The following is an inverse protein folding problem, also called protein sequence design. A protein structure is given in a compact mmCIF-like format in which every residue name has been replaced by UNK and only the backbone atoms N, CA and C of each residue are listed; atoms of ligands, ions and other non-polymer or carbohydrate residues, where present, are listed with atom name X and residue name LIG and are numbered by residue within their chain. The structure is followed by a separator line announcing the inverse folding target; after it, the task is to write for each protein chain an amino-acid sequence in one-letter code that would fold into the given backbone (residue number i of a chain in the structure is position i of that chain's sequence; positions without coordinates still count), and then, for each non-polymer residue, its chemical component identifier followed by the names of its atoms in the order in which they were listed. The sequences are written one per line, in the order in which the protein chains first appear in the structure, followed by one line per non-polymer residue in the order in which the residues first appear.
data_IF_717317793179
#
_entry.id   IF_717317793179
#
_cell.length_a   1.000
_cell.length_b   1.000
_cell.length_c   1.000
_cell.angle_alpha   90.00
_cell.angle_beta   90.00
_cell.angle_gamma   90.00
#
_symmetry.space_group_name_H-M   'P 1'
#
loop_
_entity.id
_entity.type
_entity.pdbx_description
1 polymer ?
#
# COMPACT_ATOMS: atom_id res chain seq x y z
N UNK A 1 18.79 1.70 10.14
CA UNK A 1 17.88 2.36 8.95
C UNK A 1 16.43 2.28 9.31
N UNK A 2 16.27 3.32 9.33
CA UNK A 2 14.43 2.96 9.90
C UNK A 2 13.72 2.38 8.53
N UNK A 3 13.03 1.15 8.64
CA UNK A 3 12.73 0.26 7.55
C UNK A 3 11.47 0.67 7.35
N UNK A 4 10.74 1.78 8.13
CA UNK A 4 9.50 2.28 7.96
C UNK A 4 9.37 3.97 7.59
N UNK A 5 9.34 4.24 5.96
CA UNK A 5 9.26 5.14 5.17
C UNK A 5 8.06 5.72 5.07
N UNK A 6 7.39 6.67 5.92
CA UNK A 6 6.11 7.13 6.10
C UNK A 6 5.83 8.03 5.08
N UNK A 7 4.98 8.38 3.99
CA UNK A 7 4.31 9.64 2.77
C UNK A 7 4.38 10.88 4.16
N UNK A 8 3.83 11.12 5.18
CA UNK A 8 3.51 11.76 6.34
C UNK A 8 4.97 12.39 6.40
N UNK A 9 5.91 11.61 6.42
CA UNK A 9 7.48 12.38 7.09
C UNK A 9 8.46 12.17 5.68
N UNK A 10 7.81 12.51 4.30
CA UNK A 10 9.04 12.99 3.42
C UNK A 10 8.93 14.58 3.18
N UNK A 11 9.71 15.01 2.77
CA UNK A 11 9.95 16.25 2.31
C UNK A 11 8.57 16.68 1.59
N UNK A 12 7.92 18.34 1.92
CA UNK A 12 7.05 18.43 1.11
C UNK A 12 5.67 17.64 1.17
N UNK A 13 5.38 16.33 2.29
CA UNK A 13 4.43 15.99 2.65
C UNK A 13 3.61 17.36 3.14
N UNK A 14 2.18 17.09 3.05
CA UNK A 14 0.83 17.81 4.00
C UNK A 14 0.94 16.92 5.17
N UNK A 15 0.62 18.03 6.20
CA UNK A 15 0.45 17.43 7.69
C UNK A 15 0.18 16.17 7.68
N UNK A 16 0.50 15.10 8.97
CA UNK A 16 0.17 14.02 8.96
C UNK A 16 -1.82 13.67 9.32
N UNK A 17 -1.98 14.86 10.02
CA UNK A 17 -3.22 14.32 10.06
C UNK A 17 -4.39 15.04 8.72
N UNK A 18 -4.18 15.84 7.49
CA UNK A 18 -4.50 16.07 6.08
C UNK A 18 -4.41 14.71 5.39
N UNK A 19 -3.23 13.48 5.54
CA UNK A 19 -2.27 12.72 4.73
C UNK A 19 -3.52 11.16 5.19
N UNK A 20 -3.38 10.86 6.41
CA UNK A 20 -3.63 9.82 6.82
C UNK A 20 -5.05 9.56 7.65
N UNK A 21 -4.68 10.92 8.23
CA UNK A 21 -5.89 10.53 9.58
C UNK A 21 -5.93 9.76 10.47
N UNK A 22 -7.26 9.47 11.52
CA UNK A 22 -7.09 8.17 12.28
C UNK A 22 -7.73 6.77 11.63
N UNK A 23 -7.51 6.88 10.39
CA UNK A 23 -8.26 6.08 9.59
C UNK A 23 -7.59 3.96 10.24
N UNK A 24 -5.72 4.81 10.31
CA UNK A 24 -5.25 3.26 11.03
C UNK A 24 -5.87 2.24 12.04
N UNK A 25 -5.95 3.49 12.91
CA UNK A 25 -6.58 3.42 14.60
C UNK A 25 -8.01 2.97 14.43
N UNK A 26 -9.19 3.26 13.48
CA UNK A 26 -10.11 3.40 13.54
C UNK A 26 -10.81 2.02 12.50
N UNK A 27 -9.98 1.44 11.56
CA UNK A 27 -10.00 0.20 11.17
C UNK A 27 -9.06 -0.58 11.11
N UNK A 28 -7.99 -0.58 12.55
CA UNK A 28 -7.27 -1.87 12.94
C UNK A 28 -6.23 -1.97 11.87
N UNK A 29 -5.74 -0.96 11.33
CA UNK A 29 -4.50 -1.55 10.46
C UNK A 29 -3.48 -0.65 11.09
N UNK A 30 -1.77 -1.56 10.17
CA UNK A 30 -0.82 -0.98 11.30
C UNK A 30 0.63 -1.34 10.02
N UNK A 31 1.30 -0.20 9.35
CA UNK A 31 2.74 -0.49 8.80
C UNK A 31 3.70 -1.24 9.61
N UNK A 32 3.69 -2.53 9.28
CA UNK A 32 4.87 -3.07 9.69
C UNK A 32 6.10 -2.91 9.29
N UNK A 33 6.47 -2.58 7.54
CA UNK A 33 7.39 -2.22 7.40
C UNK A 33 7.34 -1.38 6.07
N UNK A 34 8.07 -0.69 5.28
CA UNK A 34 7.99 -0.15 3.65
C UNK A 34 9.49 0.64 3.48
N UNK A 35 10.00 -0.30 1.95
CA UNK A 35 11.07 0.19 2.23
C UNK A 35 11.29 -0.53 0.73
N UNK A 36 12.01 0.37 -0.19
CA UNK A 36 12.81 -0.34 -1.93
C UNK A 36 11.35 -0.44 -2.62
N UNK A 37 10.25 -0.12 -2.96
CA UNK A 37 9.01 -0.47 -3.55
C UNK A 37 8.33 -1.39 -2.77
N UNK A 38 8.45 -1.78 -1.58
CA UNK A 38 7.72 -2.82 -0.91
C UNK A 38 7.15 -2.20 0.41
N UNK A 39 6.06 -3.03 0.83
CA UNK A 39 5.26 -2.62 1.99
C UNK A 39 4.44 -3.52 2.78
N UNK A 40 4.43 -3.72 3.92
CA UNK A 40 3.88 -4.98 4.93
C UNK A 40 3.20 -4.32 5.91
N UNK A 41 1.66 -4.70 5.89
CA UNK A 41 0.71 -4.51 7.10
C UNK A 41 -0.13 -5.22 7.69
N UNK A 42 0.15 -5.15 8.89
CA UNK A 42 -0.87 -6.30 9.38
C UNK A 42 -2.45 -5.46 9.84
N UNK A 43 -3.45 -6.04 9.32
CA UNK A 43 -4.69 -5.46 9.60
C UNK A 43 -5.69 -6.38 10.35
N UNK A 44 -6.31 -5.91 11.65
CA UNK A 44 -6.96 -6.50 12.06
C UNK A 44 -8.86 -6.13 12.30
N UNK A 45 -9.33 -6.61 11.61
CA UNK A 45 -10.67 -5.76 10.74
C UNK A 45 -11.47 -5.42 11.94
N UNK A 46 -11.94 -4.21 12.57
CA UNK A 46 -12.98 -4.18 13.05
C UNK A 46 -14.30 -4.01 12.97
N UNK A 47 -14.98 -4.33 13.88
CA UNK A 47 -16.68 -4.32 13.74
C UNK A 47 -17.48 -3.27 12.48
N UNK A 48 -16.79 -1.90 12.54
CA UNK A 48 -16.98 -1.04 11.70
C UNK A 48 -17.05 -0.83 10.23
N UNK A 49 -16.15 -2.13 10.05
CA UNK A 49 -16.32 -2.85 8.37
C UNK A 49 -16.62 -4.07 8.26
N UNK A 50 -17.45 -4.55 9.22
CA UNK A 50 -18.20 -5.68 8.86
C UNK A 50 -18.81 -5.82 7.76
N UNK A 51 -19.89 -6.46 6.82
CA UNK A 51 -21.03 -6.44 5.64
C UNK A 51 -22.09 -7.28 6.96
N UNK A 52 -23.23 -7.50 6.45
CA UNK A 52 -24.41 -7.97 7.27
C UNK A 52 -24.14 -9.27 7.36
N UNK A 53 -23.61 -10.11 7.22
CA UNK A 53 -23.03 -11.24 7.61
C UNK A 53 -22.14 -11.63 8.36
N UNK A 54 -21.55 -10.47 9.18
CA UNK A 54 -20.38 -10.40 9.97
C UNK A 54 -18.78 -10.77 9.52
N UNK A 55 -18.42 -10.22 8.17
CA UNK A 55 -17.38 -10.40 7.69
C UNK A 55 -16.67 -9.25 6.90
N UNK A 56 -15.75 -9.07 6.65
CA UNK A 56 -15.44 -7.62 5.62
C UNK A 56 -15.95 -7.43 4.83
N UNK A 57 -16.29 -6.33 4.48
CA UNK A 57 -17.26 -5.50 3.45
C UNK A 57 -15.83 -5.40 2.30
N UNK A 58 -15.70 -6.11 1.32
CA UNK A 58 -15.45 -5.35 0.42
C UNK A 58 -14.95 -4.61 0.13
N UNK A 59 -15.18 -3.79 -0.39
CA UNK A 59 -14.80 -1.56 -0.22
C UNK A 59 -14.08 -1.37 0.67
N UNK A 60 -14.10 -2.13 1.93
CA UNK A 60 -12.82 -1.68 2.82
C UNK A 60 -11.45 -2.50 2.52
N UNK A 61 -11.64 -3.73 2.39
CA UNK A 61 -10.51 -4.36 1.48
C UNK A 61 -10.06 -3.73 0.33
N UNK A 62 -10.78 -2.76 -0.36
CA UNK A 62 -9.98 -2.17 -1.15
C UNK A 62 -9.60 -1.41 -1.11
N UNK A 63 -10.30 -0.18 0.15
CA UNK A 63 -9.05 0.56 0.94
C UNK A 63 -7.90 0.41 1.28
N UNK A 64 -8.25 -1.40 2.08
CA UNK A 64 -6.32 -1.11 2.61
C UNK A 64 -5.37 -1.84 1.31
N UNK A 65 -6.08 -2.31 0.32
CA UNK A 65 -5.21 -2.61 -0.94
C UNK A 65 -4.56 -1.09 -1.42
N UNK A 66 -5.29 -0.29 -1.31
CA UNK A 66 -5.18 0.94 -1.66
C UNK A 66 -3.87 1.28 -0.88
N UNK A 67 -4.23 1.63 0.27
CA UNK A 67 -3.31 1.70 1.19
C UNK A 67 -2.02 1.34 1.27
N UNK A 68 -2.07 -0.32 1.04
CA UNK A 68 -0.29 -1.20 0.85
C UNK A 68 -0.14 -0.66 -0.44
N UNK A 69 -0.25 -0.54 -1.40
CA UNK A 69 0.17 -0.15 -2.42
C UNK A 69 0.66 1.60 -2.70
N UNK A 70 -0.21 2.13 -2.12
CA UNK A 70 0.64 3.54 -2.11
C UNK A 70 1.59 3.61 -0.68
N UNK A 71 1.63 3.02 -0.02
CA UNK A 71 2.57 2.84 1.07
C UNK A 71 3.87 2.00 -0.03
N UNK A 72 3.94 1.19 -0.21
CA UNK A 72 4.65 0.27 -1.18
C UNK A 72 5.06 1.82 -2.40
N UNK A 73 4.74 2.10 -3.12
CA UNK A 73 5.36 3.55 -3.75
C UNK A 73 5.65 4.30 -3.27
N UNK A 74 5.41 4.77 -1.86
CA UNK A 74 5.98 5.89 -1.29
C UNK A 74 7.40 5.61 -0.74
N UNK A 75 7.30 4.02 -0.26
CA UNK A 75 8.71 3.81 -0.29
C UNK A 75 10.03 4.10 -0.94
N UNK A 76 9.69 4.18 -2.34
CA UNK A 76 10.82 4.62 -2.72
C UNK A 76 11.13 6.09 -2.87
N UNK A 77 9.89 6.83 -2.64
CA UNK A 77 10.43 8.56 -2.93
C UNK A 77 11.18 9.26 -1.72
N UNK A 78 12.39 10.05 -2.46
CA UNK A 78 12.64 11.21 -1.27
C UNK A 78 12.26 12.08 -0.56
N UNK A 79 11.19 12.75 -1.81
CA UNK A 79 10.51 13.84 -1.30
C UNK A 79 8.36 13.42 -1.13
N UNK A 80 7.88 14.37 -1.50
CA UNK A 80 6.51 14.12 -1.58
C UNK A 80 6.25 14.14 -2.73
N UNK A 81 5.43 13.09 -3.92
CA UNK A 81 4.90 13.32 -5.15
C UNK A 81 3.61 13.03 -5.28
N UNK A 82 2.45 13.66 -5.25
CA UNK A 82 1.11 13.70 -5.38
C UNK A 82 0.83 11.90 -6.34
N UNK A 83 0.11 11.37 -5.42
CA UNK A 83 0.31 9.87 -6.61
C UNK A 83 -1.18 9.49 -6.61
N UNK A 84 -2.33 10.32 -7.29
CA UNK A 84 -3.74 10.03 -7.21
C UNK A 84 -4.23 8.33 -7.45
N UNK A 85 -5.12 7.29 -6.87
CA UNK A 85 -5.21 6.34 -7.11
C UNK A 85 -6.14 6.51 -8.70
N UNK A 86 -5.31 5.85 -10.10
CA UNK A 86 -6.57 6.36 -11.22
C UNK A 86 -7.36 4.75 -11.52
N UNK A 87 -7.11 3.35 -11.18
CA UNK A 87 -7.47 2.11 -11.68
C UNK A 87 -7.44 1.42 -10.50
N UNK A 88 -7.98 0.60 -9.79
CA UNK A 88 -7.71 -1.04 -8.92
C UNK A 88 -8.55 -2.13 -9.30
N UNK A 89 -7.96 -3.05 -9.58
CA UNK A 89 -8.14 -4.45 -9.62
C UNK A 89 -8.35 -5.24 -8.66
N UNK A 90 -9.42 -5.92 -8.07
CA UNK A 90 -9.47 -6.84 -7.03
C UNK A 90 -10.10 -8.12 -6.85
N UNK A 91 -9.46 -9.40 -6.47
CA UNK A 91 -9.78 -10.42 -6.53
C UNK A 91 -10.22 -10.94 -5.47
N UNK A 92 -11.19 -11.56 -4.85
CA UNK A 92 -12.01 -12.08 -3.60
C UNK A 92 -11.94 -13.51 -3.30
N UNK A 93 -10.67 -14.10 -2.58
CA UNK A 93 -10.67 -15.87 -3.14
C UNK A 93 -11.02 -16.28 -1.33
N UNK A 94 -11.00 -15.72 -0.48
CA UNK A 94 -11.61 -16.18 0.48
C UNK A 94 -12.17 -14.76 1.82
N UNK A 95 -13.43 -15.01 2.65
CA UNK A 95 -13.60 -13.98 3.02
C UNK A 95 -12.79 -13.83 4.25
N UNK A 96 -12.79 -12.78 5.00
CA UNK A 96 -11.86 -11.94 5.76
C UNK A 96 -12.88 -11.79 7.24
N UNK A 97 -12.66 -12.67 8.35
CA UNK A 97 -13.72 -12.06 9.71
C UNK A 97 -13.53 -11.39 10.51
N UNK A 98 -14.21 -10.91 10.76
CA UNK A 98 -13.60 -9.48 12.01
C UNK A 98 -12.97 -9.97 13.33
N UNK A 99 -11.81 -9.34 13.50
CA UNK A 99 -11.43 -9.67 14.59
C UNK A 99 -10.29 -10.66 14.00
N UNK A 100 -10.25 -11.32 12.70
CA UNK A 100 -9.24 -12.13 12.33
C UNK A 100 -7.87 -11.39 11.60
N UNK A 101 -6.24 -11.50 12.05
CA UNK A 101 -5.31 -10.88 11.80
C UNK A 101 -5.21 -11.28 10.38
N UNK A 102 -4.84 -10.64 9.72
CA UNK A 102 -4.22 -10.82 8.07
C UNK A 102 -3.16 -9.56 7.51
N UNK A 103 -2.32 -10.25 6.99
CA UNK A 103 -1.13 -9.96 6.38
C UNK A 103 -1.28 -8.98 5.06
N UNK A 104 -0.78 -8.33 4.70
CA UNK A 104 -1.26 -7.14 3.22
C UNK A 104 0.30 -6.73 3.12
N UNK A 105 0.67 -7.48 1.84
CA UNK A 105 1.44 -6.89 1.20
C UNK A 105 1.39 -6.25 -0.08
N UNK A 106 2.51 -4.74 -0.53
CA UNK A 106 2.48 -4.17 -1.28
C UNK A 106 3.84 -4.38 -2.25
N UNK A 107 3.57 -4.45 -3.73
CA UNK A 107 5.25 -4.56 -4.20
C UNK A 107 4.84 -3.55 -5.29
N UNK A 108 5.79 -2.66 -5.51
CA UNK A 108 5.48 -2.32 -6.76
C UNK A 108 6.19 -2.66 -7.71
N UNK A 109 5.18 -2.90 -8.84
CA UNK A 109 5.70 -4.20 -10.03
C UNK A 109 6.37 -2.58 -11.09
N UNK A 110 6.38 -1.57 -11.22
CA UNK A 110 6.98 -0.72 -12.17
C UNK A 110 6.50 1.01 -11.95
N UNK A 111 7.54 1.57 -12.28
CA UNK A 111 7.34 2.88 -11.85
C UNK A 111 7.84 3.85 -13.63
N UNK A 112 6.18 3.44 -14.45
CA UNK A 112 6.34 4.72 -15.42
C UNK A 112 6.34 6.14 -15.12
N UNK A 113 6.87 7.39 -16.44
CA UNK A 113 6.57 8.58 -16.16
C UNK A 113 5.65 9.15 -15.83
N UNK A 114 4.57 8.52 -15.73
CA UNK A 114 3.23 9.34 -15.27
C UNK A 114 2.45 7.96 -14.97
N UNK A 115 2.62 6.68 -14.68
CA UNK A 115 1.91 5.38 -13.83
C UNK A 115 2.59 4.36 -13.39
N UNK A 116 2.02 4.27 -11.76
CA UNK A 116 2.74 3.38 -11.29
C UNK A 116 2.16 2.27 -11.04
N UNK A 117 2.53 0.83 -11.34
CA UNK A 117 2.09 -0.44 -11.23
C UNK A 117 2.23 -1.04 -9.87
N UNK A 118 1.09 -1.31 -8.82
CA UNK A 118 1.40 -1.83 -7.72
C UNK A 118 0.78 -3.16 -7.48
N UNK A 119 1.20 -4.25 -6.94
CA UNK A 119 0.92 -5.32 -6.37
C UNK A 119 0.61 -5.70 -5.11
N UNK A 120 -0.79 -5.83 -4.86
CA UNK A 120 -1.00 -6.62 -3.41
C UNK A 120 -1.46 -7.57 -3.52
N UNK A 121 -1.25 -8.47 -2.12
CA UNK A 121 -1.65 -9.73 -1.59
C UNK A 121 -1.97 -9.48 0.08
N UNK A 122 -3.43 -10.48 0.29
CA UNK A 122 -3.69 -10.65 1.47
C UNK A 122 -3.76 -11.78 1.68
N UNK A 123 -3.09 -12.39 3.09
CA UNK A 123 -3.08 -13.35 3.27
C UNK A 123 -3.42 -13.41 4.81
N UNK A 124 -4.62 -15.03 5.31
CA UNK A 124 -4.73 -14.96 6.48
C UNK A 124 -3.38 -15.56 7.13
N UNK A 125 -3.46 -15.66 8.69
CA UNK A 125 -2.23 -16.48 9.67
C UNK A 125 -1.61 -17.60 9.31
N UNK A 126 -2.56 -18.50 8.54
CA UNK A 126 -2.07 -20.03 7.71
C UNK A 126 -1.55 -19.56 6.26
N UNK A 127 -1.43 -18.63 6.27
CA UNK A 127 -0.81 -18.13 4.70
C UNK A 127 -1.77 -18.25 3.38
N UNK A 128 -2.94 -18.73 4.31
CA UNK A 128 -4.06 -18.85 2.98
C UNK A 128 -4.44 -17.96 2.03
N UNK A 129 -4.44 -17.35 1.10
CA UNK A 129 -4.62 -16.43 0.14
C UNK A 129 -6.11 -15.94 0.43
N UNK A 130 -6.27 -14.62 1.26
CA UNK A 130 -7.38 -13.96 0.72
C UNK A 130 -7.92 -13.32 -0.12
N UNK A 131 -7.05 -11.93 -0.63
CA UNK A 131 -7.61 -11.21 -1.63
C UNK A 131 -6.03 -10.90 -2.41
N UNK A 132 -6.61 -10.74 -3.82
CA UNK A 132 -5.06 -9.87 -4.26
C UNK A 132 -5.14 -9.06 -5.10
N UNK A 133 -4.73 -8.06 -5.43
CA UNK A 133 -5.00 -7.01 -6.22
C UNK A 133 -3.94 -6.30 -7.04
N UNK A 134 -4.13 -5.22 -7.93
CA UNK A 134 -3.37 -4.28 -8.72
C UNK A 134 -3.63 -2.69 -8.79
N UNK A 135 -3.12 -2.04 -8.29
CA UNK A 135 -3.75 -0.68 -8.14
C UNK A 135 -2.49 -0.06 -8.79
N UNK A 136 -2.73 1.16 -9.71
CA UNK A 136 -2.54 2.04 -10.60
C UNK A 136 -2.10 3.29 -9.99
N UNK A 137 -1.29 4.18 -10.03
CA UNK A 137 -1.46 5.33 -9.56
C UNK A 137 -0.63 6.37 -10.84
N UNK A 138 -1.03 7.72 -11.15
CA UNK A 138 -0.32 8.68 -11.77
C UNK A 138 -0.21 9.99 -10.66
N UNK A 139 1.40 9.35 -11.38
CA UNK A 139 2.17 10.84 -10.62
C UNK A 139 2.97 10.89 -11.49
N UNK A 140 3.38 12.61 -11.17
CA UNK A 140 4.89 12.92 -12.57
C UNK A 140 5.98 12.93 -11.70
N UNK A 141 6.77 11.63 -12.59
CA UNK A 141 8.16 11.08 -11.64
C UNK A 141 9.22 11.45 -12.53
N UNK A 142 8.97 12.15 -13.25
CA UNK A 142 9.95 12.99 -14.50
C UNK A 142 11.08 14.05 -13.08
N UNK A 143 12.59 13.49 -13.35
CA UNK A 143 13.47 14.72 -12.53
C UNK A 143 13.43 13.75 -11.20
N UNK A 144 12.19 12.86 -10.52
CA UNK A 144 12.71 12.65 -9.14
C UNK A 144 13.42 11.45 -9.29
N UNK A 145 14.48 11.13 -7.68
CA UNK A 145 15.33 10.20 -7.66
C UNK A 145 14.85 9.52 -6.65
N UNK A 146 15.46 8.25 -6.28
CA UNK A 146 15.58 7.08 -5.32
C UNK A 146 16.20 7.87 -3.89
N UNK A 147 16.56 7.07 -3.17
CA UNK A 147 17.20 6.81 -1.86
C UNK A 147 19.23 6.81 -2.20
N UNK A 148 18.59 5.88 -3.26
CA UNK A 148 20.05 5.48 -4.05
C UNK A 148 20.62 6.51 -5.12
N UNK A 149 19.79 7.26 -5.44
CA UNK A 149 20.23 8.54 -6.65
C UNK A 149 20.04 7.67 -8.20
N UNK A 150 19.00 6.96 -7.98
CA UNK A 150 18.47 6.18 -9.29
C UNK A 150 17.44 6.77 -9.55
N UNK A 151 17.25 6.94 -11.10
CA UNK A 151 16.01 7.87 -11.57
C UNK A 151 14.50 7.03 -11.06
N UNK A 152 13.50 7.45 -10.51
CA UNK A 152 12.45 7.27 -9.92
C UNK A 152 11.30 6.34 -11.33
N UNK A 153 11.42 7.26 -11.99
CA UNK A 153 10.93 7.10 -13.59
C UNK A 153 12.06 5.85 -14.24
N UNK A 154 11.32 4.28 -14.28
CA UNK A 154 12.09 3.53 -14.82
C UNK A 154 12.02 2.02 -13.86
N UNK A 155 11.81 2.47 -12.38
CA UNK A 155 12.12 1.46 -11.16
C UNK A 155 11.10 0.05 -12.01
N UNK A 156 11.61 -0.88 -11.55
CA UNK A 156 11.09 -2.25 -11.82
C UNK A 156 11.42 -3.08 -10.79
N UNK A 157 10.44 -4.06 -10.21
CA UNK A 157 10.88 -4.60 -9.19
C UNK A 157 11.79 -6.36 -9.35
N UNK A 158 11.92 -6.31 -11.15
CA UNK A 158 12.95 -7.16 -11.55
C UNK A 158 14.51 -6.08 -11.52
N UNK A 159 14.42 -5.41 -10.97
CA UNK A 159 16.15 -4.99 -10.83
C UNK A 159 16.62 -4.88 -9.28
N UNK A 160 15.59 -5.24 -7.98
CA UNK A 160 16.08 -5.33 -7.14
C UNK A 160 16.16 -6.82 -6.95
N UNK A 161 16.49 -7.49 -7.82
CA UNK A 161 17.13 -9.14 -7.53
C UNK A 161 18.73 -9.04 -7.64
N UNK A 162 19.40 -8.35 -7.20
CA UNK A 162 21.19 -9.07 -7.03
C UNK A 162 21.29 -9.32 -5.48
#
# INVERSE_FOLDING_TARGET
MDRIARADKLPGAPPADQMSGNRAALLGWRIVEAFEGRSRMEWTPTPEVANPVGQVHGGYLGLIVDDVCGTAFASLLTEFVLFPTVSMQLEFHRPIKIGETVDCTGTVVRVGRRFIVVDAVVRGAEGKLRARGTATFAADTEGHVMADGRPLAGFSASDTTE
#
